data_IF_730197985639
#
_entry.id   IF_730197985639
#
_cell.length_a   1.000
_cell.length_b   1.000
_cell.length_c   1.000
_cell.angle_alpha   90.00
_cell.angle_beta   90.00
_cell.angle_gamma   90.00
#
_symmetry.space_group_name_H-M   'P 1'
#
loop_
_entity.id
_entity.type
_entity.pdbx_description
1 polymer ?
#
# COMPACT_ATOMS: atom_id res chain seq x y z
N UNK A 1 -43.15 29.61 -2.70
CA UNK A 1 -43.20 30.56 -0.86
C UNK A 1 -41.85 29.34 0.05
N UNK A 2 -40.99 29.89 0.30
CA UNK A 2 -39.33 29.48 0.90
C UNK A 2 -40.15 28.03 1.13
N UNK A 3 -38.69 27.03 1.02
CA UNK A 3 -37.36 26.96 1.81
C UNK A 3 -37.62 26.74 2.94
N UNK A 4 -37.31 25.57 3.56
CA UNK A 4 -36.61 25.30 4.75
C UNK A 4 -35.24 24.26 4.79
N UNK A 5 -34.35 25.05 4.77
CA UNK A 5 -33.24 24.91 4.96
C UNK A 5 -32.62 24.53 6.31
N UNK A 6 -31.57 24.25 6.58
CA UNK A 6 -30.68 23.86 8.23
C UNK A 6 -30.88 22.92 9.12
N UNK A 7 -29.98 21.88 8.97
CA UNK A 7 -29.54 21.42 10.49
C UNK A 7 -28.19 21.03 10.35
N UNK A 8 -26.99 21.84 10.20
CA UNK A 8 -25.77 21.92 10.15
C UNK A 8 -25.33 22.49 11.05
N UNK A 9 -25.42 22.22 12.10
CA UNK A 9 -24.57 22.96 13.65
C UNK A 9 -24.43 22.42 14.32
N UNK A 10 -24.26 20.73 14.63
CA UNK A 10 -23.90 20.26 16.15
C UNK A 10 -22.76 19.15 15.80
N UNK A 11 -21.27 19.37 15.10
CA UNK A 11 -20.31 18.39 15.12
C UNK A 11 -18.98 19.05 15.37
N UNK A 12 -19.18 20.69 15.48
CA UNK A 12 -17.47 21.31 15.97
C UNK A 12 -17.54 21.41 17.34
N UNK A 13 -17.80 20.81 18.18
CA UNK A 13 -17.92 20.80 19.45
C UNK A 13 -17.17 19.75 20.67
N UNK A 14 -15.87 19.18 19.36
CA UNK A 14 -14.90 18.14 19.88
C UNK A 14 -13.91 18.18 19.44
N UNK A 15 -13.83 19.01 19.15
CA UNK A 15 -12.08 19.17 18.81
C UNK A 15 -11.27 20.39 19.96
N UNK A 16 -12.01 21.11 20.59
CA UNK A 16 -11.53 22.54 21.50
C UNK A 16 -11.37 21.75 23.03
N UNK A 17 -11.19 19.92 23.45
CA UNK A 17 -11.11 19.97 24.64
C UNK A 17 -9.89 18.55 24.80
N UNK A 18 -8.69 18.56 23.80
CA UNK A 18 -7.82 17.78 23.91
C UNK A 18 -6.66 18.84 24.21
N UNK A 19 -6.46 20.00 24.11
CA UNK A 19 -5.06 20.37 24.34
C UNK A 19 -4.39 21.14 25.98
N UNK A 20 -5.34 20.63 26.87
CA UNK A 20 -4.87 21.42 27.98
C UNK A 20 -4.45 20.37 29.17
N UNK A 21 -4.08 18.88 29.04
CA UNK A 21 -3.81 18.43 30.03
C UNK A 21 -2.67 17.25 30.04
N UNK A 22 -1.95 17.23 31.08
CA UNK A 22 -0.71 16.84 30.86
C UNK A 22 0.92 16.95 30.04
N UNK A 23 1.39 17.92 30.83
CA UNK A 23 2.59 17.90 30.86
C UNK A 23 2.95 17.49 31.69
N UNK A 24 4.08 15.97 31.93
CA UNK A 24 5.15 15.75 32.78
C UNK A 24 6.47 14.97 31.91
N UNK A 25 7.23 15.85 32.79
CA UNK A 25 8.54 15.36 32.35
C UNK A 25 8.93 14.15 32.59
N UNK A 26 8.97 12.85 32.42
CA UNK A 26 10.04 11.91 32.96
C UNK A 26 11.12 11.42 32.15
N UNK A 27 12.43 11.97 33.02
CA UNK A 27 13.74 11.24 32.21
C UNK A 27 13.54 10.18 32.72
N UNK A 28 14.32 9.32 31.80
CA UNK A 28 14.55 7.94 32.19
C UNK A 28 15.91 7.53 31.31
N UNK A 29 16.66 6.62 32.45
CA UNK A 29 18.26 6.31 31.97
C UNK A 29 18.30 5.76 30.82
N UNK A 30 19.62 6.13 30.42
CA UNK A 30 20.45 5.14 29.32
C UNK A 30 20.74 3.72 30.25
N UNK A 31 20.70 3.02 29.76
CA UNK A 31 21.71 1.54 29.40
C UNK A 31 21.42 0.72 28.16
N UNK A 32 22.72 0.69 27.49
CA UNK A 32 22.96 -0.78 27.04
C UNK A 32 22.48 -0.79 25.87
N UNK A 33 23.10 -0.68 24.47
CA UNK A 33 23.59 -0.99 23.29
C UNK A 33 22.57 -0.63 22.14
N UNK A 34 22.69 0.06 21.92
CA UNK A 34 22.75 0.91 20.62
C UNK A 34 23.46 0.41 19.50
N UNK A 35 23.24 -0.53 19.00
CA UNK A 35 24.37 -1.09 17.62
C UNK A 35 23.58 0.29 16.36
N UNK A 36 23.37 1.59 16.45
CA UNK A 36 22.74 2.48 15.80
C UNK A 36 24.01 1.98 14.41
N UNK A 37 23.46 0.85 13.76
CA UNK A 37 23.66 0.71 11.78
C UNK A 37 22.98 1.81 11.77
N UNK A 38 24.34 2.52 11.09
CA UNK A 38 24.25 3.86 10.21
C UNK A 38 24.34 3.00 9.16
N UNK A 39 22.91 3.11 8.65
CA UNK A 39 22.59 2.92 7.03
C UNK A 39 22.07 4.32 7.49
N UNK A 40 22.74 5.57 7.21
CA UNK A 40 22.12 6.94 6.37
C UNK A 40 21.93 6.40 4.95
N UNK A 41 20.83 6.07 4.91
CA UNK A 41 19.46 6.56 3.91
C UNK A 41 20.42 7.53 2.73
N UNK A 42 21.39 6.99 1.46
CA UNK A 42 21.80 6.86 0.76
C UNK A 42 20.60 6.83 -0.08
N UNK A 43 19.79 8.28 -0.17
CA UNK A 43 18.41 8.15 -1.02
C UNK A 43 18.92 7.81 -2.55
N UNK A 44 18.90 6.57 -2.34
CA UNK A 44 19.13 5.99 -3.48
C UNK A 44 18.08 6.34 -4.86
N UNK A 45 18.22 6.86 -5.60
CA UNK A 45 17.36 7.28 -6.43
C UNK A 45 16.83 6.41 -7.36
N UNK A 46 16.28 5.62 -7.28
CA UNK A 46 15.84 4.00 -7.59
C UNK A 46 15.03 4.42 -8.87
N UNK A 47 15.70 4.02 -10.03
CA UNK A 47 15.14 3.93 -11.78
C UNK A 47 14.26 3.84 -11.74
N UNK A 48 13.58 4.57 -12.79
CA UNK A 48 12.19 4.01 -13.34
C UNK A 48 11.88 2.28 -13.28
N UNK A 49 12.43 2.19 -13.89
CA UNK A 49 12.91 0.16 -14.05
C UNK A 49 12.73 -0.28 -13.05
N UNK A 50 13.99 0.17 -11.72
CA UNK A 50 13.92 -0.39 -10.59
C UNK A 50 12.71 -0.58 -9.74
N UNK A 51 11.95 0.90 -9.75
CA UNK A 51 10.81 0.84 -9.17
C UNK A 51 9.61 0.53 -9.13
N UNK A 52 9.65 -0.35 -10.88
CA UNK A 52 8.98 -1.51 -11.24
C UNK A 52 9.16 -2.72 -10.94
N UNK A 53 10.36 -3.06 -11.30
CA UNK A 53 10.84 -4.31 -10.71
C UNK A 53 10.90 -4.46 -9.43
N UNK A 54 10.62 -3.40 -8.29
CA UNK A 54 10.33 -3.68 -7.19
C UNK A 54 8.50 -4.04 -7.17
N UNK A 55 7.90 -3.13 -7.55
CA UNK A 55 6.72 -2.83 -7.46
C UNK A 55 5.57 -4.47 -8.03
N UNK A 56 6.30 -5.08 -9.10
CA UNK A 56 6.07 -6.96 -9.72
C UNK A 56 6.67 -7.31 -8.91
N UNK A 57 7.78 -7.71 -8.37
CA UNK A 57 8.31 -8.48 -7.16
C UNK A 57 7.47 -8.41 -5.90
N UNK A 58 6.96 -7.13 -5.34
CA UNK A 58 5.54 -7.23 -4.67
C UNK A 58 4.81 -7.74 -4.44
N UNK A 59 3.88 -7.18 -5.95
CA UNK A 59 2.53 -7.35 -6.17
C UNK A 59 2.81 -9.59 -6.27
N UNK A 60 3.91 -10.31 -6.71
CA UNK A 60 4.25 -12.17 -6.48
C UNK A 60 4.18 -11.95 -5.44
N UNK A 61 5.06 -11.36 -4.41
CA UNK A 61 4.87 -11.56 -2.84
C UNK A 61 3.34 -11.44 -1.88
N UNK A 62 2.88 -10.21 -2.48
CA UNK A 62 1.74 -10.45 -1.56
C UNK A 62 0.33 -11.23 -2.56
N UNK A 63 0.73 -11.48 -3.57
CA UNK A 63 -0.04 -13.00 -3.89
C UNK A 63 0.35 -14.17 -3.37
N UNK A 64 1.61 -14.39 -3.44
CA UNK A 64 1.96 -15.69 -2.54
C UNK A 64 1.45 -15.75 -0.94
N UNK A 65 1.52 -14.35 -0.19
CA UNK A 65 1.08 -14.16 1.10
C UNK A 65 0.11 -15.22 1.10
N UNK A 66 -1.16 -13.93 0.04
CA UNK A 66 -2.57 -14.89 0.24
C UNK A 66 -3.07 -15.39 -0.26
N UNK A 67 -2.42 -16.37 -0.54
CA UNK A 67 -2.72 -17.82 -1.33
C UNK A 67 -2.27 -18.80 -0.02
N UNK A 68 -0.85 -18.06 0.58
CA UNK A 68 -0.91 -19.05 1.99
C UNK A 68 -2.31 -19.19 2.59
N UNK A 69 -3.16 -19.06 3.13
CA UNK A 69 -3.85 -18.93 4.80
C UNK A 69 -3.46 -18.93 5.63
N UNK A 70 -1.96 -18.51 5.67
CA UNK A 70 -1.45 -18.23 6.98
C UNK A 70 -0.50 -16.64 7.45
N UNK A 71 -0.71 -15.97 6.05
CA UNK A 71 -0.21 -14.54 6.41
C UNK A 71 -1.12 -13.72 7.47
N UNK A 72 -0.70 -12.92 8.07
CA UNK A 72 -1.02 -12.41 9.27
C UNK A 72 -1.90 -11.07 8.37
N UNK A 73 -2.87 -10.85 8.84
CA UNK A 73 -3.83 -9.58 8.76
C UNK A 73 -3.46 -8.02 8.38
N UNK A 74 -2.50 -7.56 9.90
CA UNK A 74 -2.30 -6.97 9.97
C UNK A 74 -0.80 -6.41 9.20
N UNK A 75 0.23 -7.74 8.78
CA UNK A 75 0.80 -6.76 8.00
C UNK A 75 0.49 -7.14 6.73
N UNK A 76 -0.12 -8.35 5.95
CA UNK A 76 -0.92 -7.72 4.78
C UNK A 76 -1.62 -6.85 4.64
N UNK A 77 -2.16 -5.75 5.04
CA UNK A 77 -3.08 -4.73 5.11
C UNK A 77 -1.58 -3.96 4.93
N UNK A 78 -0.63 -3.64 5.94
CA UNK A 78 0.47 -2.77 5.65
C UNK A 78 1.36 -2.97 4.03
N UNK A 79 1.26 -4.00 3.79
CA UNK A 79 2.29 -3.93 2.46
C UNK A 79 0.97 -3.92 1.13
N UNK A 80 -0.04 -4.29 1.42
CA UNK A 80 -1.35 -3.20 0.48
C UNK A 80 -1.23 -2.01 0.71
N UNK A 81 -0.87 -1.60 1.46
CA UNK A 81 -1.02 0.02 1.65
C UNK A 81 0.26 0.53 0.74
N UNK A 82 1.37 -0.06 1.27
CA UNK A 82 2.79 0.08 0.63
C UNK A 82 2.96 0.20 -0.43
N UNK A 83 2.86 -1.01 -1.24
CA UNK A 83 1.84 -1.09 -2.60
C UNK A 83 1.31 0.07 -3.20
N UNK A 84 0.17 0.20 -2.49
CA UNK A 84 -0.64 1.58 -3.08
C UNK A 84 0.42 2.77 -3.64
N UNK A 85 1.37 2.76 -1.98
CA UNK A 85 1.83 4.22 -2.35
C UNK A 85 2.53 4.11 -2.70
N UNK A 86 3.53 3.16 -3.04
CA UNK A 86 4.71 3.28 -3.61
C UNK A 86 4.62 2.74 -5.66
N UNK A 87 3.19 2.58 -5.78
CA UNK A 87 2.55 2.40 -7.37
C UNK A 87 2.07 4.27 -7.38
N UNK A 88 1.31 4.78 -6.14
CA UNK A 88 1.17 6.43 -6.59
C UNK A 88 2.45 7.08 -7.01
N UNK A 89 3.22 6.82 -5.98
CA UNK A 89 4.13 7.73 -6.22
C UNK A 89 4.88 7.63 -7.87
N UNK A 90 5.19 5.96 -8.45
CA UNK A 90 5.34 5.55 -9.69
C UNK A 90 4.83 6.65 -10.60
N UNK A 91 3.73 6.51 -10.87
CA UNK A 91 2.50 7.05 -11.88
C UNK A 91 2.79 8.46 -11.60
N UNK A 92 2.89 9.35 -10.11
CA UNK A 92 3.02 10.45 -10.45
C UNK A 92 4.26 11.34 -10.70
N UNK A 93 5.66 10.41 -10.84
CA UNK A 93 7.12 10.82 -11.01
C UNK A 93 7.08 10.42 -12.93
N UNK A 94 6.43 10.16 -13.33
CA UNK A 94 5.74 9.33 -14.86
C UNK A 94 5.84 10.93 -16.00
N UNK A 95 6.44 11.22 -16.82
CA UNK A 95 6.35 12.16 -17.47
C UNK A 95 5.05 12.00 -18.40
N UNK A 96 4.56 13.16 -19.65
CA UNK A 96 3.35 12.47 -20.58
C UNK A 96 3.91 11.67 -21.35
N UNK A 97 5.23 11.81 -21.66
CA UNK A 97 5.46 10.67 -23.21
C UNK A 97 6.77 9.55 -22.39
N UNK A 98 6.00 9.19 -20.94
CA UNK A 98 6.94 8.06 -20.93
C UNK A 98 6.32 6.81 -21.21
N UNK A 99 7.77 5.86 -21.11
CA UNK A 99 7.82 4.71 -22.16
C UNK A 99 6.84 3.63 -21.66
N UNK A 100 6.59 3.37 -20.39
CA UNK A 100 5.19 2.81 -20.00
C UNK A 100 4.39 3.14 -20.57
N UNK A 101 3.38 2.17 -21.35
CA UNK A 101 2.33 2.26 -21.59
C UNK A 101 1.29 2.29 -20.77
N UNK A 102 -0.05 3.06 -20.60
CA UNK A 102 -1.02 3.56 -20.05
C UNK A 102 -1.41 2.03 -19.79
N UNK A 103 -1.71 1.57 -20.65
CA UNK A 103 -2.58 0.07 -20.69
C UNK A 103 -1.18 -0.77 -19.13
N UNK A 104 -0.33 -0.85 -19.52
CA UNK A 104 0.34 -1.60 -18.41
C UNK A 104 0.44 -0.82 -16.87
N UNK A 105 0.41 0.71 -16.53
CA UNK A 105 -0.07 1.08 -15.68
C UNK A 105 -1.63 0.80 -14.79
N UNK A 106 -2.56 0.69 -16.23
CA UNK A 106 -4.02 0.11 -15.30
C UNK A 106 -3.48 -1.18 -14.82
N UNK A 107 -3.21 -1.92 -15.02
CA UNK A 107 -3.01 -3.92 -14.68
C UNK A 107 -2.12 -3.64 -13.55
N UNK A 108 -1.19 -3.04 -13.42
CA UNK A 108 -0.96 -2.49 -11.64
C UNK A 108 -2.02 -1.70 -11.03
N UNK A 109 -2.92 -0.75 -11.14
CA UNK A 109 -4.02 -0.20 -10.99
C UNK A 109 -5.28 -1.43 -10.32
N UNK A 110 -5.70 -2.34 -11.32
CA UNK A 110 -6.45 -3.57 -11.46
C UNK A 110 -5.79 -4.47 -10.66
N UNK A 111 -4.43 -4.93 -10.31
CA UNK A 111 -3.70 -5.96 -9.61
C UNK A 111 -3.98 -5.03 -8.27
N UNK A 112 -3.94 -3.62 -7.59
CA UNK A 112 -3.78 -3.36 -6.31
C UNK A 112 -5.12 -3.58 -5.98
N UNK A 113 -5.88 -3.59 -6.96
CA UNK A 113 -7.77 -3.68 -6.32
C UNK A 113 -7.93 -4.95 -5.71
N UNK A 114 -7.48 -6.09 -6.93
CA UNK A 114 -7.37 -7.17 -6.37
C UNK A 114 -7.00 -7.36 -4.70
N UNK A 115 -5.76 -7.10 -4.60
CA UNK A 115 -5.13 -6.84 -3.69
C UNK A 115 -5.62 -6.52 -2.68
N UNK A 116 -6.44 -5.15 -2.69
CA UNK A 116 -7.43 -4.50 -1.45
C UNK A 116 -8.27 -5.38 -0.86
N UNK A 117 -9.09 -5.72 -2.08
CA UNK A 117 -10.17 -6.96 -1.69
C UNK A 117 -9.71 -8.42 -0.65
N UNK A 118 -8.24 -8.93 -1.50
CA UNK A 118 -7.82 -9.77 -0.11
C UNK A 118 -7.60 -9.45 1.13
N UNK A 119 -7.30 -8.17 1.35
CA UNK A 119 -6.72 -7.40 2.56
C UNK A 119 -8.34 -7.75 3.61
N UNK A 120 -9.17 -7.60 2.82
CA UNK A 120 -10.48 -7.08 3.55
C UNK A 120 -11.14 -8.95 4.06
N UNK A 121 -10.19 -10.06 3.24
CA UNK A 121 -10.47 -11.56 3.45
C UNK A 121 -9.53 -11.82 5.04
N UNK A 122 -10.27 -11.40 5.91
CA UNK A 122 -9.89 -11.55 6.98
C UNK A 122 -10.96 -13.07 8.09
N UNK A 123 -9.96 -13.84 8.49
CA UNK A 123 -10.56 -14.92 9.48
C UNK A 123 -10.04 -14.58 10.83
N UNK A 124 -9.77 -13.96 11.98
CA UNK A 124 -9.44 -13.96 13.03
C UNK A 124 -8.02 -13.08 12.98
N UNK A 125 -6.76 -13.57 13.00
CA UNK A 125 -5.27 -13.06 12.74
C UNK A 125 -5.06 -13.05 11.82
N UNK A 126 -5.68 -13.83 10.45
CA UNK A 126 -4.80 -14.71 9.49
C UNK A 126 -6.11 -14.08 8.15
N UNK A 127 -5.09 -13.94 7.05
CA UNK A 127 -6.11 -13.67 5.45
C UNK A 127 -6.31 -15.06 5.25
N UNK A 128 -7.52 -15.00 4.82
CA UNK A 128 -8.22 -16.06 3.92
C UNK A 128 -9.24 -15.85 3.22
N UNK A 129 -8.78 -16.31 1.48
CA UNK A 129 -9.28 -15.46 0.65
C UNK A 129 -9.59 -16.69 -0.15
N UNK A 130 -11.72 -16.14 -0.20
CA UNK A 130 -11.99 -17.04 -1.29
C UNK A 130 -11.58 -17.76 -2.68
N UNK A 131 -11.86 -18.89 -2.65
CA UNK A 131 -11.38 -19.54 -4.22
C UNK A 131 -11.48 -18.47 -5.05
N UNK A 132 -12.45 -18.40 -5.55
CA UNK A 132 -12.71 -17.21 -7.18
C UNK A 132 -11.96 -15.98 -7.28
N UNK A 133 -11.61 -15.32 -5.46
CA UNK A 133 -10.51 -14.13 -5.52
C UNK A 133 -9.01 -14.72 -5.81
N UNK A 134 -8.72 -15.60 -5.27
CA UNK A 134 -7.64 -16.02 -5.46
C UNK A 134 -7.26 -16.44 -7.26
N UNK A 135 -8.69 -17.09 -7.34
CA UNK A 135 -8.32 -17.42 -9.38
C UNK A 135 -8.12 -16.09 -9.77
N UNK A 136 -9.17 -14.85 -9.63
CA UNK A 136 -8.79 -13.67 -10.51
C UNK A 136 -7.31 -13.19 -10.07
N UNK A 137 -6.50 -13.20 -8.87
CA UNK A 137 -5.40 -13.06 -8.60
C UNK A 137 -4.64 -13.21 -9.04
N UNK A 138 -4.69 -14.87 -9.06
CA UNK A 138 -3.45 -15.57 -10.36
C UNK A 138 -3.48 -15.37 -11.33
N UNK A 139 -4.77 -14.71 -12.11
CA UNK A 139 -4.62 -14.75 -13.40
C UNK A 139 -4.45 -13.16 -13.69
N UNK A 140 -4.55 -12.02 -13.08
CA UNK A 140 -4.23 -10.78 -12.89
C UNK A 140 -2.68 -10.87 -12.61
N UNK A 141 -2.28 -11.19 -11.69
CA UNK A 141 -0.61 -11.40 -11.82
C UNK A 141 0.41 -12.01 -12.91
N UNK A 142 -0.23 -12.71 -13.27
CA UNK A 142 0.00 -13.51 -14.80
C UNK A 142 0.01 -12.88 -15.89
N UNK A 143 -1.00 -11.58 -16.08
CA UNK A 143 -1.42 -10.91 -17.24
C UNK A 143 -0.15 -9.46 -16.62
N UNK A 144 -0.22 -9.45 -15.58
CA UNK A 144 1.07 -8.52 -15.41
C UNK A 144 2.06 -8.82 -15.60
N UNK A 145 2.34 -9.50 -15.43
CA UNK A 145 3.95 -10.09 -15.74
C UNK A 145 4.21 -10.11 -16.58
N UNK A 146 3.69 -10.92 -17.94
CA UNK A 146 3.67 -10.76 -19.31
C UNK A 146 3.81 -9.53 -19.57
N UNK A 147 2.80 -8.47 -19.30
CA UNK A 147 2.65 -7.27 -19.80
C UNK A 147 4.08 -6.73 -19.40
N UNK A 148 4.56 -6.39 -18.42
CA UNK A 148 6.01 -6.24 -17.74
C UNK A 148 6.93 -6.48 -18.88
N UNK A 149 7.23 -7.99 -19.08
CA UNK A 149 8.40 -8.90 -19.74
C UNK A 149 8.23 -8.06 -21.27
N UNK A 150 7.30 -7.75 -21.67
CA UNK A 150 6.99 -7.09 -22.68
C UNK A 150 7.63 -5.82 -22.91
N UNK A 151 7.15 -5.33 -22.06
CA UNK A 151 7.96 -3.68 -21.99
C UNK A 151 9.30 -3.44 -21.09
N UNK A 152 10.00 -4.85 -20.64
CA UNK A 152 10.91 -4.75 -20.35
C UNK A 152 12.15 -5.54 -21.21
N UNK A 153 11.66 -5.83 -22.08
CA UNK A 153 12.41 -6.79 -23.50
C UNK A 153 12.50 -5.74 -24.63
N UNK A 154 11.78 -4.33 -25.12
CA UNK A 154 11.64 -3.45 -25.94
C UNK A 154 12.60 -2.30 -25.34
#
# INVERSE_FOLDING_TARGET
MFATTVNYFRLFSFILLFLLNSGMSLSVYADGNTQASNQQDKKTVKTPKQQLDYLINLAKQLTKEARSGNAAASSFRINVVFYRETLREFMLKQPSNSIYSKKLLMEFVRMLALLKSAAECQTGRYIVCPAQLMIQLKAQKTRLVEMYAQVASG
#
